data_IF_473955309784
#
_entry.id   IF_473955309784
#
_cell.length_a   1.000
_cell.length_b   1.000
_cell.length_c   1.000
_cell.angle_alpha   90.00
_cell.angle_beta   90.00
_cell.angle_gamma   90.00
#
_symmetry.space_group_name_H-M   'P 1'
#
loop_
_entity.id
_entity.type
_entity.pdbx_description
1 polymer ?
#
# COMPACT_ATOMS: atom_id res chain seq x y z
N UNK A 1 -38.24 -43.32 12.71
CA UNK A 1 -37.06 -42.93 12.55
C UNK A 1 -36.90 -41.88 11.82
N UNK A 2 -36.81 -40.67 12.35
CA UNK A 2 -36.26 -39.62 11.67
C UNK A 2 -34.68 -39.43 11.04
N UNK A 3 -34.91 -38.56 10.14
CA UNK A 3 -33.40 -38.71 9.47
C UNK A 3 -33.20 -37.32 9.97
N UNK A 4 -31.43 -37.54 10.35
CA UNK A 4 -30.58 -36.45 11.04
C UNK A 4 -29.98 -36.07 9.09
N UNK A 5 -30.37 -34.55 9.29
CA UNK A 5 -29.72 -33.65 8.18
C UNK A 5 -28.24 -33.06 9.02
N UNK A 6 -27.10 -33.26 7.81
CA UNK A 6 -26.01 -32.50 8.65
C UNK A 6 -26.10 -31.34 8.21
N UNK A 7 -25.67 -30.22 9.43
CA UNK A 7 -25.28 -29.24 9.25
C UNK A 7 -24.37 -28.41 8.76
N UNK A 8 -24.53 -27.19 7.84
CA UNK A 8 -22.78 -26.53 7.16
C UNK A 8 -22.04 -26.19 8.18
N UNK A 9 -20.58 -26.06 8.11
CA UNK A 9 -19.64 -25.41 8.82
C UNK A 9 -20.01 -23.94 8.33
N UNK A 10 -19.98 -23.25 10.13
CA UNK A 10 -20.13 -21.50 10.05
C UNK A 10 -19.05 -21.24 9.94
N UNK A 11 -19.04 -19.97 8.67
CA UNK A 11 -18.05 -19.43 8.02
C UNK A 11 -17.80 -18.33 8.97
N UNK A 12 -16.75 -18.56 9.82
CA UNK A 12 -16.41 -17.27 10.35
C UNK A 12 -15.53 -15.86 9.73
N UNK A 13 -16.25 -15.30 8.97
CA UNK A 13 -15.73 -14.11 8.15
C UNK A 13 -14.72 -13.08 9.37
N UNK A 14 -13.90 -13.40 9.43
CA UNK A 14 -12.56 -12.68 10.35
C UNK A 14 -12.52 -11.26 9.15
N UNK A 15 -13.41 -10.30 9.94
CA UNK A 15 -13.26 -8.95 9.06
C UNK A 15 -11.66 -8.16 9.51
N UNK A 16 -10.72 -8.54 9.59
CA UNK A 16 -9.36 -8.23 9.52
C UNK A 16 -9.46 -5.92 9.32
N UNK A 17 -9.19 -5.86 10.33
CA UNK A 17 -9.63 -4.20 10.00
C UNK A 17 -8.14 -4.24 10.73
N UNK A 18 -7.10 -3.36 9.68
CA UNK A 18 -5.31 -2.78 10.41
C UNK A 18 -5.80 -1.76 10.16
N UNK A 19 -5.40 -1.11 11.70
CA UNK A 19 -5.22 -0.20 12.03
C UNK A 19 -3.66 0.27 12.12
N UNK A 20 -2.93 0.65 11.31
CA UNK A 20 -1.39 0.90 11.07
C UNK A 20 -0.66 1.93 12.07
N UNK A 21 -1.39 1.66 13.43
CA UNK A 21 -0.60 2.58 14.14
C UNK A 21 0.35 2.42 14.68
N UNK A 22 1.90 2.94 13.68
CA UNK A 22 2.95 2.42 14.10
C UNK A 22 3.73 3.61 15.48
N UNK A 23 2.87 2.92 16.70
CA UNK A 23 3.65 3.31 17.76
C UNK A 23 5.10 3.51 17.90
N UNK A 24 5.61 5.08 17.77
CA UNK A 24 6.63 5.12 18.06
C UNK A 24 6.77 5.38 19.61
N UNK A 25 7.73 4.27 20.00
CA UNK A 25 8.07 4.14 21.45
C UNK A 25 9.05 4.64 21.56
N UNK A 26 9.28 6.08 22.22
CA UNK A 26 9.68 6.30 23.07
C UNK A 26 9.07 8.08 23.55
N UNK A 27 8.11 7.35 24.84
CA UNK A 27 7.74 8.51 25.86
C UNK A 27 6.82 7.92 26.46
N UNK A 28 7.02 7.73 27.94
CA UNK A 28 5.58 7.27 28.55
C UNK A 28 4.25 8.44 28.64
N UNK A 29 3.43 7.83 28.40
CA UNK A 29 2.07 8.56 29.48
C UNK A 29 1.10 7.63 28.99
N UNK A 30 0.69 6.96 30.27
CA UNK A 30 -0.95 6.55 30.26
C UNK A 30 -2.00 7.68 29.91
N UNK A 31 -3.26 7.34 29.12
CA UNK A 31 -3.81 7.97 29.16
C UNK A 31 -4.95 7.52 28.72
N UNK A 32 -5.79 7.41 29.55
CA UNK A 32 -7.64 6.23 29.26
C UNK A 32 -8.26 6.40 28.28
N UNK A 33 -9.05 5.77 27.49
CA UNK A 33 -10.17 5.95 26.87
C UNK A 33 -11.30 7.25 27.51
N UNK A 34 -11.43 7.94 26.59
CA UNK A 34 -13.07 8.91 26.54
C UNK A 34 -13.29 8.38 25.41
N UNK A 35 -14.80 8.53 25.42
CA UNK A 35 -15.88 8.39 24.15
C UNK A 35 -16.12 9.42 23.31
N UNK A 36 -16.13 9.26 22.03
CA UNK A 36 -16.66 10.60 21.41
C UNK A 36 -18.61 10.64 21.42
N UNK A 37 -18.65 11.45 21.64
CA UNK A 37 -20.26 12.47 21.89
C UNK A 37 -20.18 13.13 20.88
N UNK A 38 -21.80 12.69 20.29
CA UNK A 38 -21.76 13.45 19.01
C UNK A 38 -22.62 14.49 18.96
N UNK A 39 -23.14 15.17 17.76
CA UNK A 39 -24.04 16.13 17.42
C UNK A 39 -23.92 17.60 17.58
N UNK A 40 -24.34 18.51 17.36
CA UNK A 40 -25.08 18.74 16.45
C UNK A 40 -25.27 19.90 15.12
N UNK A 41 -25.97 20.31 14.10
CA UNK A 41 -25.82 21.09 12.90
C UNK A 41 -26.11 22.65 13.35
N UNK A 42 -25.40 23.62 12.66
CA UNK A 42 -26.38 24.72 11.87
C UNK A 42 -25.56 26.30 12.47
N UNK A 43 -26.23 27.39 11.63
CA UNK A 43 -26.02 28.06 10.32
C UNK A 43 -25.49 29.68 10.22
N UNK A 44 -25.15 30.00 8.93
CA UNK A 44 -25.21 31.56 8.39
C UNK A 44 -23.64 32.50 9.08
N UNK A 45 -23.76 33.39 8.30
CA UNK A 45 -24.14 34.14 7.62
C UNK A 45 -22.44 34.30 6.20
N UNK A 46 -23.14 34.94 4.99
CA UNK A 46 -23.63 35.60 3.59
C UNK A 46 -22.61 36.71 3.48
N UNK A 47 -22.70 37.02 2.15
CA UNK A 47 -22.26 38.42 1.71
C UNK A 47 -20.15 38.52 0.79
N UNK A 48 -19.82 38.53 -0.45
CA UNK A 48 -20.93 39.53 -1.36
C UNK A 48 -20.01 39.68 -2.88
N UNK A 49 -20.87 39.33 -3.78
CA UNK A 49 -20.17 39.47 -5.05
C UNK A 49 -20.59 40.93 -5.63
N UNK A 50 -19.64 41.69 -6.30
CA UNK A 50 -19.93 41.97 -7.31
C UNK A 50 -18.28 42.36 -8.34
N UNK A 51 -18.87 42.71 -9.40
CA UNK A 51 -18.06 43.17 -10.68
C UNK A 51 -17.38 43.02 -11.60
N UNK A 52 -18.00 42.01 -12.59
CA UNK A 52 -17.52 42.51 -14.23
C UNK A 52 -17.11 43.70 -14.77
N UNK A 53 -16.23 43.82 -15.42
CA UNK A 53 -16.13 44.49 -16.69
C UNK A 53 -14.68 44.64 -17.30
N UNK A 54 -15.12 43.75 -18.50
CA UNK A 54 -14.16 43.70 -19.92
C UNK A 54 -14.50 44.78 -20.41
N UNK A 55 -13.62 45.68 -21.34
CA UNK A 55 -13.52 45.08 -22.85
C UNK A 55 -12.35 45.03 -23.34
N UNK A 56 -11.63 44.29 -24.07
CA UNK A 56 -10.80 44.68 -25.38
C UNK A 56 -10.90 45.66 -26.05
N UNK A 57 -8.67 45.90 -26.42
CA UNK A 57 -8.60 46.07 -27.89
C UNK A 57 -7.09 45.49 -28.09
N UNK A 58 -7.24 45.18 -29.63
CA UNK A 58 -6.30 44.73 -30.37
C UNK A 58 -4.81 45.91 -30.48
N UNK A 59 -3.88 45.62 -31.25
CA UNK A 59 -3.40 44.55 -32.28
C UNK A 59 -1.93 44.15 -32.07
N UNK A 60 -1.35 43.87 -33.47
CA UNK A 60 -0.11 42.66 -32.82
C UNK A 60 1.46 42.73 -33.29
N UNK A 61 2.45 42.37 -33.00
CA UNK A 61 3.92 42.27 -33.30
C UNK A 61 4.59 41.49 -32.50
N UNK A 62 5.17 40.19 -32.68
CA UNK A 62 5.88 39.75 -31.82
C UNK A 62 6.55 38.53 -31.78
N UNK A 63 8.00 38.13 -32.27
CA UNK A 63 8.11 37.51 -32.36
C UNK A 63 8.02 35.94 -31.29
N UNK A 64 8.15 34.57 -31.85
CA UNK A 64 8.36 33.43 -30.89
C UNK A 64 9.27 33.59 -30.05
N UNK A 65 8.55 33.78 -28.72
CA UNK A 65 9.83 33.33 -27.32
C UNK A 65 9.82 32.07 -27.20
N UNK A 66 11.16 31.53 -27.08
CA UNK A 66 11.66 30.31 -26.20
C UNK A 66 11.35 30.29 -25.54
N UNK A 67 10.33 29.39 -25.14
CA UNK A 67 9.20 29.36 -23.53
C UNK A 67 7.88 28.52 -23.71
N UNK A 68 7.92 28.03 -24.60
CA UNK A 68 6.39 27.37 -24.78
C UNK A 68 6.38 26.28 -25.16
N UNK A 69 7.64 25.31 -24.39
CA UNK A 69 7.54 23.66 -24.68
C UNK A 69 7.90 22.75 -23.05
N UNK A 70 7.90 23.83 -21.98
CA UNK A 70 7.51 23.00 -20.89
C UNK A 70 6.41 23.17 -19.83
N UNK A 71 5.23 23.41 -20.06
CA UNK A 71 4.09 23.99 -19.56
C UNK A 71 2.77 22.81 -19.92
N UNK A 72 3.08 21.43 -20.77
CA UNK A 72 2.35 20.91 -21.20
C UNK A 72 2.61 19.29 -20.90
N UNK A 73 3.78 19.45 -20.13
CA UNK A 73 4.02 18.00 -19.09
C UNK A 73 3.95 17.67 -18.02
N UNK A 74 2.48 18.44 -17.67
CA UNK A 74 2.09 18.54 -15.71
C UNK A 74 0.56 18.39 -15.91
N UNK A 75 -0.55 17.86 -17.07
CA UNK A 75 -1.55 18.21 -16.79
C UNK A 75 -2.20 16.47 -17.63
N UNK A 76 -1.45 15.30 -17.47
CA UNK A 76 -1.78 14.03 -18.20
C UNK A 76 -1.01 13.00 -17.06
N UNK A 77 -0.45 13.05 -16.22
CA UNK A 77 -0.25 11.86 -15.34
C UNK A 77 -1.25 12.25 -14.26
N UNK A 78 -2.58 11.88 -14.40
CA UNK A 78 -3.46 11.74 -13.01
C UNK A 78 -2.45 10.35 -12.23
N UNK A 79 -1.64 10.79 -11.35
CA UNK A 79 -0.78 9.06 -10.50
C UNK A 79 -1.45 8.33 -10.44
N UNK A 80 -1.56 7.28 -11.23
CA UNK A 80 -3.01 6.23 -11.41
C UNK A 80 -2.96 5.75 -9.95
N UNK A 81 -4.60 5.49 -9.58
CA UNK A 81 -4.91 5.28 -8.30
C UNK A 81 -4.60 3.90 -8.49
N UNK A 82 -4.25 3.31 -7.09
CA UNK A 82 -4.34 1.48 -7.27
C UNK A 82 -5.62 1.17 -7.19
N UNK A 83 -5.82 -0.06 -8.10
CA UNK A 83 -7.96 -0.45 -7.97
C UNK A 83 -7.15 -2.25 -8.18
N UNK A 84 -8.64 -2.57 -8.12
CA UNK A 84 -8.67 -4.45 -7.85
C UNK A 84 -7.65 -5.05 -8.81
N UNK A 85 -7.88 -4.06 -10.25
CA UNK A 85 -7.01 -4.64 -11.50
C UNK A 85 -5.80 -4.89 -11.45
N UNK A 86 -4.98 -3.43 -10.40
CA UNK A 86 -3.55 -3.57 -10.15
C UNK A 86 -3.72 -4.71 -9.26
N UNK A 87 -4.42 -5.01 -8.23
CA UNK A 87 -4.50 -5.94 -6.91
C UNK A 87 -4.10 -7.10 -7.65
N UNK A 88 -5.06 -7.45 -8.60
CA UNK A 88 -5.16 -8.78 -9.50
C UNK A 88 -3.51 -8.99 -10.24
N UNK A 89 -3.07 -7.94 -10.54
CA UNK A 89 -1.77 -7.74 -11.34
C UNK A 89 -0.67 -8.29 -10.68
N UNK A 90 -0.82 -7.56 -9.45
CA UNK A 90 0.50 -7.87 -8.44
C UNK A 90 0.48 -9.40 -8.05
N UNK A 91 -0.64 -9.90 -7.34
CA UNK A 91 -0.86 -11.70 -7.34
C UNK A 91 -0.86 -12.50 -8.30
N UNK A 92 -0.36 -12.08 -9.64
CA UNK A 92 0.48 -12.77 -10.93
C UNK A 92 1.03 -13.66 -10.58
N UNK A 93 2.16 -12.72 -9.94
CA UNK A 93 3.52 -12.60 -10.04
C UNK A 93 3.74 -14.56 -9.42
N UNK A 94 5.04 -14.93 -9.74
CA UNK A 94 4.96 -16.38 -9.53
C UNK A 94 5.69 -16.08 -7.74
N UNK A 95 6.07 -15.30 -7.36
CA UNK A 95 7.21 -15.34 -5.93
C UNK A 95 6.78 -13.95 -5.33
N UNK A 96 6.78 -13.67 -4.03
CA UNK A 96 6.66 -12.70 -3.17
C UNK A 96 7.90 -12.52 -2.39
N UNK A 97 7.94 -11.44 -2.29
CA UNK A 97 9.20 -10.76 -1.01
C UNK A 97 8.49 -9.63 0.42
N UNK A 98 8.26 -9.78 1.22
CA UNK A 98 8.30 -9.45 2.21
C UNK A 98 9.35 -8.28 3.06
N UNK A 99 9.52 -7.17 2.92
CA UNK A 99 10.71 -5.75 3.33
C UNK A 99 9.71 -5.35 4.64
N UNK A 100 10.62 -5.57 5.54
CA UNK A 100 10.46 -5.21 6.93
C UNK A 100 9.34 -6.35 7.75
N UNK A 101 10.33 -7.71 7.64
CA UNK A 101 9.25 -9.33 7.93
C UNK A 101 10.16 -9.16 9.18
N UNK A 102 9.45 -9.69 10.26
CA UNK A 102 9.56 -9.36 11.93
C UNK A 102 9.69 -10.77 12.51
N UNK A 103 10.20 -11.05 13.58
CA UNK A 103 10.42 -12.27 14.29
C UNK A 103 9.42 -11.81 15.28
N UNK A 104 8.86 -10.86 15.72
CA UNK A 104 7.74 -10.36 16.79
C UNK A 104 6.41 -10.50 15.86
N UNK A 105 5.59 -11.25 16.62
CA UNK A 105 4.17 -11.79 16.28
C UNK A 105 3.25 -10.84 16.15
N UNK A 106 3.64 -9.83 17.22
CA UNK A 106 2.34 -8.47 17.36
C UNK A 106 2.92 -7.70 16.26
N UNK A 107 3.73 -7.47 15.35
CA UNK A 107 4.20 -6.45 14.11
C UNK A 107 3.54 -6.87 12.64
N UNK A 108 2.89 -6.30 12.33
CA UNK A 108 2.39 -6.65 10.87
C UNK A 108 3.26 -7.15 10.29
N UNK A 109 4.37 -6.99 9.93
CA UNK A 109 5.71 -7.75 9.22
C UNK A 109 5.61 -8.90 9.44
N UNK A 110 5.59 -9.79 10.16
CA UNK A 110 4.92 -11.32 10.64
C UNK A 110 4.00 -11.53 10.18
N UNK A 111 2.44 -10.65 10.33
CA UNK A 111 1.26 -11.22 9.81
C UNK A 111 1.18 -11.47 8.78
N UNK A 112 1.64 -10.41 7.90
CA UNK A 112 1.50 -10.40 6.41
C UNK A 112 2.61 -11.80 6.15
N UNK A 113 3.80 -11.34 6.63
CA UNK A 113 4.51 -12.94 6.12
C UNK A 113 4.00 -14.30 6.51
N UNK A 114 3.51 -14.42 7.66
CA UNK A 114 2.72 -15.75 8.15
C UNK A 114 1.20 -15.49 6.98
N UNK A 115 0.93 -14.29 6.58
CA UNK A 115 -0.36 -14.57 5.05
C UNK A 115 0.27 -14.98 4.09
N UNK A 116 1.30 -14.75 3.56
CA UNK A 116 1.67 -15.41 2.34
C UNK A 116 1.98 -16.90 2.48
N UNK A 117 2.64 -17.34 3.46
CA UNK A 117 2.78 -18.48 3.93
C UNK A 117 1.90 -19.93 3.88
N UNK A 118 0.68 -19.05 4.74
CA UNK A 118 -0.43 -20.09 5.09
C UNK A 118 -1.30 -19.75 3.71
N UNK A 119 -1.34 -18.94 2.61
CA UNK A 119 -1.65 -19.39 1.25
C UNK A 119 -0.83 -19.69 0.18
N UNK A 120 0.63 -20.32 1.16
CA UNK A 120 0.87 -21.53 -0.34
C UNK A 120 1.70 -20.68 -0.97
N UNK A 121 2.02 -19.07 -0.76
CA UNK A 121 2.68 -18.19 -1.86
C UNK A 121 4.09 -18.51 -1.79
N UNK A 122 4.97 -18.42 -2.68
CA UNK A 122 6.51 -18.68 -2.38
C UNK A 122 6.50 -16.93 -2.00
N UNK A 123 7.43 -17.43 -0.87
CA UNK A 123 7.80 -15.93 -0.51
C UNK A 123 8.99 -15.62 0.59
N UNK A 124 9.53 -14.80 0.32
CA UNK A 124 11.27 -14.64 0.97
C UNK A 124 11.04 -13.36 2.03
N UNK A 125 11.51 -13.87 3.48
CA UNK A 125 11.87 -12.35 4.57
C UNK A 125 12.64 -11.61 4.21
N UNK A 126 12.41 -10.43 4.30
CA UNK A 126 13.70 -9.55 3.86
C UNK A 126 13.70 -8.80 5.28
N UNK A 127 14.60 -9.14 6.33
CA UNK A 127 15.25 -8.79 7.60
C UNK A 127 16.54 -8.76 7.92
N UNK A 128 17.61 -7.84 7.56
CA UNK A 128 18.59 -7.75 8.18
C UNK A 128 19.45 -8.06 9.79
N UNK A 129 18.19 -7.91 10.84
CA UNK A 129 18.43 -7.84 11.73
C UNK A 129 17.76 -9.77 12.30
N UNK A 130 17.48 -10.47 11.82
CA UNK A 130 16.92 -11.85 12.15
C UNK A 130 18.01 -12.80 10.90
N UNK A 131 17.93 -13.93 11.50
CA UNK A 131 18.31 -15.07 10.40
C UNK A 131 17.16 -15.83 10.09
N UNK A 132 16.45 -15.73 10.62
CA UNK A 132 15.03 -16.46 10.06
C UNK A 132 13.79 -16.20 10.77
N UNK A 133 12.76 -16.40 10.35
CA UNK A 133 11.46 -15.99 10.79
C UNK A 133 10.77 -17.75 11.13
N UNK A 134 10.53 -18.16 12.53
CA UNK A 134 9.56 -19.03 12.56
C UNK A 134 8.00 -18.44 12.44
N UNK A 135 7.96 -19.56 11.75
CA UNK A 135 5.96 -19.65 11.49
C UNK A 135 4.98 -20.66 11.50
N UNK A 136 4.53 -20.98 13.02
CA UNK A 136 4.45 -22.60 13.07
C UNK A 136 5.03 -23.59 13.23
N UNK A 137 6.11 -23.54 13.49
CA UNK A 137 6.82 -23.88 13.83
C UNK A 137 8.03 -24.79 12.33
N UNK A 138 7.84 -24.05 11.66
CA UNK A 138 8.99 -23.80 10.34
C UNK A 138 9.58 -22.75 10.81
N UNK A 139 11.37 -22.65 10.10
CA UNK A 139 11.79 -21.56 10.57
C UNK A 139 12.04 -21.34 8.91
N UNK A 140 12.44 -19.89 8.38
CA UNK A 140 12.09 -19.61 7.03
C UNK A 140 13.43 -18.57 7.07
N UNK A 141 14.79 -18.64 6.27
CA UNK A 141 15.63 -18.12 6.48
C UNK A 141 15.43 -16.78 5.87
N UNK A 142 15.85 -15.72 7.00
CA UNK A 142 15.91 -14.27 5.94
C UNK A 142 16.84 -13.80 4.83
N UNK A 143 16.53 -12.91 3.88
CA UNK A 143 17.97 -12.05 3.83
C UNK A 143 17.59 -10.92 4.19
N UNK A 144 19.23 -10.06 4.12
CA UNK A 144 19.36 -8.75 4.32
C UNK A 144 18.88 -8.01 3.91
N UNK A 145 18.87 -8.11 2.16
CA UNK A 145 18.41 -6.91 0.89
C UNK A 145 17.44 -7.42 0.11
N UNK A 146 17.08 -6.60 -0.70
CA UNK A 146 16.27 -7.54 -2.32
C UNK A 146 17.64 -8.06 -2.82
N UNK A 147 18.78 -7.36 -2.98
CA UNK A 147 19.96 -7.88 -3.95
C UNK A 147 20.39 -8.93 -3.71
N UNK A 148 19.94 -9.82 -2.38
CA UNK A 148 20.04 -11.62 -2.31
C UNK A 148 19.22 -11.85 -2.66
N UNK A 149 17.98 -11.96 -2.96
CA UNK A 149 17.22 -12.29 -3.88
C UNK A 149 17.27 -12.93 -5.18
N UNK A 150 16.39 -13.90 -5.86
CA UNK A 150 16.88 -14.60 -6.99
C UNK A 150 15.66 -14.27 -8.23
N UNK A 151 15.83 -13.74 -9.14
CA UNK A 151 14.88 -13.68 -10.25
C UNK A 151 14.03 -12.28 -10.24
N UNK A 152 14.72 -10.96 -9.90
CA UNK A 152 13.86 -9.96 -9.21
C UNK A 152 12.73 -9.69 -10.08
N UNK A 153 13.02 -10.02 -11.13
CA UNK A 153 11.87 -9.05 -12.14
C UNK A 153 10.66 -10.55 -12.20
N UNK A 154 10.56 -11.59 -11.50
CA UNK A 154 9.37 -12.13 -11.51
C UNK A 154 9.24 -12.23 -9.88
N UNK A 155 9.21 -10.83 -9.46
CA UNK A 155 8.80 -11.20 -7.85
C UNK A 155 8.29 -9.56 -7.24
N UNK A 156 6.21 -10.48 -7.00
CA UNK A 156 5.92 -9.15 -6.15
C UNK A 156 6.30 -8.73 -4.60
N UNK A 157 6.63 -7.09 -4.69
CA UNK A 157 7.37 -7.38 -3.02
C UNK A 157 6.52 -6.15 -2.23
N UNK A 158 5.83 -6.60 -1.02
CA UNK A 158 5.24 -5.85 -0.11
C UNK A 158 6.32 -5.64 0.80
N UNK A 159 5.79 -4.06 1.38
CA UNK A 159 6.63 -3.10 2.08
C UNK A 159 6.27 -2.80 3.20
N UNK A 160 7.20 -3.33 4.60
CA UNK A 160 6.21 -2.85 5.46
C UNK A 160 7.12 -1.99 6.45
N UNK A 161 7.83 -1.38 6.01
CA UNK A 161 8.72 -0.38 6.40
C UNK A 161 8.57 1.09 6.79
N UNK A 162 9.00 1.68 7.80
CA UNK A 162 8.81 3.05 7.70
C UNK A 162 8.71 3.99 6.61
N UNK A 163 8.35 4.86 5.76
CA UNK A 163 8.68 6.00 4.97
C UNK A 163 10.22 5.93 4.37
N UNK A 164 10.74 6.88 5.37
CA UNK A 164 12.37 6.50 4.80
C UNK A 164 13.33 5.22 4.66
N UNK A 165 12.99 4.55 5.06
CA UNK A 165 13.73 3.36 5.07
C UNK A 165 12.74 2.67 3.49
N UNK A 166 11.68 2.54 3.33
CA UNK A 166 10.65 2.31 2.04
C UNK A 166 11.23 3.22 0.55
N UNK A 167 11.36 4.40 1.02
CA UNK A 167 11.90 5.01 -0.44
C UNK A 167 13.24 4.62 -0.87
N UNK A 168 14.61 4.08 -0.19
CA UNK A 168 15.61 3.78 0.22
C UNK A 168 15.81 2.38 -0.49
N UNK A 169 14.91 1.58 0.42
CA UNK A 169 14.74 -0.35 -0.59
C UNK A 169 13.97 0.29 -1.73
N UNK A 170 12.89 0.86 -2.06
CA UNK A 170 12.54 1.19 -3.73
C UNK A 170 13.16 1.70 -4.85
N UNK A 171 14.78 2.48 -4.27
CA UNK A 171 15.58 2.65 -5.18
C UNK A 171 16.15 1.13 -6.03
N UNK A 172 16.46 0.55 -4.10
CA UNK A 172 17.49 -1.01 -4.87
C UNK A 172 16.46 -1.35 -5.70
N UNK A 173 14.97 -1.77 -5.44
CA UNK A 173 14.29 -2.52 -6.52
C UNK A 173 13.95 -2.12 -7.69
N UNK A 174 14.19 -0.95 -7.53
CA UNK A 174 13.87 -0.69 -9.48
C UNK A 174 15.50 -0.80 -9.81
N UNK A 175 16.56 -0.51 -9.56
CA UNK A 175 17.67 -1.05 -9.87
C UNK A 175 17.90 -2.48 -9.90
N UNK A 176 17.37 -3.07 -9.10
CA UNK A 176 17.24 -4.77 -9.62
C UNK A 176 16.14 -5.44 -10.31
N UNK A 177 15.50 -4.62 -11.31
CA UNK A 177 14.14 -4.57 -12.13
C UNK A 177 13.03 -5.30 -11.26
N UNK A 178 12.42 -4.86 -9.88
CA UNK A 178 11.40 -5.46 -9.09
C UNK A 178 10.77 -4.04 -10.64
N UNK A 179 9.32 -4.98 -10.94
CA UNK A 179 7.86 -4.62 -11.42
C UNK A 179 7.06 -3.75 -10.52
N UNK A 180 6.74 -4.91 -9.59
CA UNK A 180 5.46 -4.95 -9.26
C UNK A 180 5.87 -4.38 -7.34
N UNK A 181 5.52 -3.63 -6.60
CA UNK A 181 5.25 -2.92 -5.32
C UNK A 181 4.14 -3.00 -4.54
N UNK A 182 3.55 -3.12 -3.55
CA UNK A 182 3.02 -3.29 -2.59
C UNK A 182 2.78 -2.66 -1.25
N UNK A 183 2.84 -1.49 -1.09
CA UNK A 183 3.13 -0.62 -0.45
C UNK A 183 2.24 -0.52 0.78
N UNK A 184 2.34 -1.29 1.79
CA UNK A 184 1.02 -1.14 3.19
C UNK A 184 0.80 0.21 3.73
N UNK A 185 -0.08 0.57 4.49
CA UNK A 185 -0.49 1.80 5.30
C UNK A 185 0.19 1.83 6.53
N UNK A 186 0.86 3.44 6.24
CA UNK A 186 2.00 3.98 6.94
C UNK A 186 3.42 3.63 6.69
N UNK A 187 3.49 2.86 5.99
CA UNK A 187 4.80 2.81 5.10
C UNK A 187 5.47 4.03 4.06
N UNK A 188 4.80 4.78 3.33
CA UNK A 188 4.72 5.81 2.32
C UNK A 188 4.37 7.26 3.07
N UNK A 189 5.23 8.19 2.73
CA UNK A 189 4.52 9.63 2.71
C UNK A 189 4.20 9.82 1.13
N UNK A 190 4.22 11.63 0.73
CA UNK A 190 4.20 11.51 -0.35
C UNK A 190 5.24 11.28 -1.37
N UNK A 191 6.17 11.53 -1.12
CA UNK A 191 7.71 11.12 -2.02
C UNK A 191 7.76 9.90 -2.12
N UNK A 192 7.28 9.05 -0.86
CA UNK A 192 7.49 7.19 -1.10
C UNK A 192 6.43 7.45 -2.86
N UNK A 193 5.08 8.00 -2.36
CA UNK A 193 4.08 7.47 -3.76
C UNK A 193 4.96 8.22 -5.19
N UNK A 194 5.25 9.50 -4.86
CA UNK A 194 5.74 10.25 -6.12
C UNK A 194 6.12 9.01 -7.00
N UNK A 195 7.79 8.34 -6.04
CA UNK A 195 9.19 7.57 -6.84
C UNK A 195 8.04 6.26 -6.84
N UNK A 196 7.38 5.84 -6.44
CA UNK A 196 6.60 4.44 -6.82
C UNK A 196 6.06 4.70 -7.70
N UNK A 197 4.84 5.36 -7.87
CA UNK A 197 4.42 5.93 -9.36
C UNK A 197 5.37 6.10 -10.67
N UNK A 198 6.29 6.80 -10.29
CA UNK A 198 7.23 7.15 -11.54
C UNK A 198 7.96 5.58 -12.17
N UNK A 199 8.43 4.78 -11.20
CA UNK A 199 9.36 4.21 -11.14
C UNK A 199 8.80 2.22 -11.37
N UNK A 200 7.88 2.20 -10.78
CA UNK A 200 7.30 1.03 -11.08
C UNK A 200 5.95 0.93 -11.96
N UNK A 201 5.76 -0.53 -12.42
CA UNK A 201 4.32 -0.99 -13.28
C UNK A 201 3.44 -1.36 -12.83
N UNK A 202 3.63 -1.61 -11.82
CA UNK A 202 2.70 -2.01 -10.32
C UNK A 202 2.79 -1.55 -9.62
N UNK A 203 1.99 -0.61 -9.15
CA UNK A 203 1.62 0.15 -7.08
C UNK A 203 0.85 0.23 -7.04
N UNK A 204 0.82 -0.84 -5.58
CA UNK A 204 -0.37 -1.17 -4.86
C UNK A 204 -0.02 -0.15 -4.04
N UNK A 205 -0.83 1.10 -3.46
CA UNK A 205 -0.33 2.01 -2.42
C UNK A 205 -1.83 2.80 -2.13
N UNK A 206 -1.54 3.74 -1.36
CA UNK A 206 -2.31 5.34 -1.08
C UNK A 206 -3.89 4.47 -0.63
N UNK A 207 -5.03 5.46 -1.07
CA UNK A 207 -5.90 5.34 -0.67
C UNK A 207 -7.05 4.35 -1.47
N UNK A 208 -7.95 3.60 -1.19
CA UNK A 208 -8.91 2.92 -1.53
C UNK A 208 -8.89 1.13 -0.55
N UNK A 209 -9.26 0.37 -1.49
CA UNK A 209 -8.99 -1.01 -0.75
C UNK A 209 -10.31 -1.06 -0.27
N UNK A 210 -10.45 -2.51 0.73
CA UNK A 210 -12.04 -2.22 1.58
C UNK A 210 -11.72 -1.76 3.18
N UNK A 211 -10.34 -1.33 3.31
CA UNK A 211 -9.78 -0.64 4.58
C UNK A 211 -10.21 0.55 4.76
N UNK A 212 -10.15 1.05 5.71
CA UNK A 212 -10.04 2.95 6.06
C UNK A 212 -8.82 3.73 5.70
N UNK A 213 -7.61 2.76 5.86
CA UNK A 213 -6.41 3.51 5.46
C UNK A 213 -5.59 2.95 4.39
N UNK A 214 -6.00 2.66 3.31
CA UNK A 214 -6.02 2.10 2.16
C UNK A 214 -5.38 0.16 1.49
N UNK A 215 -5.15 -0.02 0.63
CA UNK A 215 -5.20 -1.31 0.18
C UNK A 215 -4.12 -1.84 1.11
N UNK A 216 -4.46 -3.29 1.49
CA UNK A 216 -3.99 -4.30 2.68
C UNK A 216 -3.49 -5.26 2.19
N UNK A 217 -2.64 -6.07 2.45
CA UNK A 217 -2.55 -7.81 2.18
C UNK A 217 -3.62 -8.15 2.42
N UNK A 218 -3.66 -8.23 4.27
CA UNK A 218 -4.71 -8.80 5.66
C UNK A 218 -5.65 -8.53 5.44
N UNK A 219 -6.11 -7.68 4.50
CA UNK A 219 -7.77 -6.98 3.84
C UNK A 219 -8.58 -7.33 2.79
N UNK A 220 -7.29 -7.09 1.30
CA UNK A 220 -7.89 -7.17 0.33
C UNK A 220 -6.76 -8.54 -0.36
N UNK A 221 -6.27 -9.41 0.22
CA UNK A 221 -5.49 -9.69 -0.04
C UNK A 221 -5.95 -11.20 -0.74
N UNK A 222 -7.30 -11.86 0.33
CA UNK A 222 -8.21 -12.45 -0.47
C UNK A 222 -8.93 -12.34 -1.67
N UNK A 223 -9.17 -11.23 -2.18
CA UNK A 223 -10.05 -10.74 -3.58
C UNK A 223 -8.76 -10.81 -4.38
N UNK A 224 -7.55 -10.23 -4.07
CA UNK A 224 -6.54 -10.43 -5.20
C UNK A 224 -6.09 -11.54 -5.24
N UNK A 225 -6.20 -12.32 -4.94
CA UNK A 225 -6.10 -13.88 -4.74
C UNK A 225 -7.11 -14.85 -5.80
N UNK A 226 -8.30 -14.42 -5.12
CA UNK A 226 -9.67 -15.23 -6.09
C UNK A 226 -9.25 -14.40 -7.51
N UNK A 227 -9.17 -12.83 -7.47
CA UNK A 227 -8.79 -12.23 -8.60
C UNK A 227 -8.14 -12.87 -9.49
N UNK A 228 -7.04 -13.26 -8.87
CA UNK A 228 -5.59 -14.24 -10.01
C UNK A 228 -5.99 -15.68 -10.67
N UNK A 229 -7.28 -16.36 -9.57
CA UNK A 229 -7.16 -17.46 -10.19
C UNK A 229 -6.60 -18.31 -8.69
N UNK A 230 -5.86 -17.99 -7.60
CA UNK A 230 -4.99 -18.49 -7.01
C UNK A 230 -6.06 -19.01 -5.82
N UNK A 231 -7.14 -18.73 -5.36
CA UNK A 231 -8.01 -19.14 -4.05
C UNK A 231 -9.05 -19.75 -4.99
#
# INVERSE_FOLDING_TARGET
>A
MPILRPTAPFELRTTYSCHWRQTLSSIRLRMLCCPVARNNVSPLNLALEDHLKNPVSHHPSGLPRAGAFHRRYMNSTSAMASTEATLRTFFQFPKYAVVGASTNTAKYGYKIFRWYITHGLPVTPINPGAQAINVEGTDYPTVGALSDLQGTEETGVSFITPPHITLKTLEEAKRLGIQAIFLQPGTFDDDVLAYARANFRTVLAGGGGAGSEGWCVLVDGERGLAAAGKL
#
